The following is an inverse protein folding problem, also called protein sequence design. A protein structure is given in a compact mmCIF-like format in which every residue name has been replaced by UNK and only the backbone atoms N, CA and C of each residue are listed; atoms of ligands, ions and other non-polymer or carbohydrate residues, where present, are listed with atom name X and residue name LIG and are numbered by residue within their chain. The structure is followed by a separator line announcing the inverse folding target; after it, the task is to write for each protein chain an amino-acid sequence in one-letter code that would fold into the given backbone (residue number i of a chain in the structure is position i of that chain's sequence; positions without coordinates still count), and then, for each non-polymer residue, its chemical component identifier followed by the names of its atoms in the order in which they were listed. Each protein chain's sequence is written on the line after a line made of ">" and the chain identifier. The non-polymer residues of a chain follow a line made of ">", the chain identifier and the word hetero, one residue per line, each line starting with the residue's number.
data_IF_594815507402
#
_entry.id   IF_594815507402
#
_cell.length_a   1.000
_cell.length_b   1.000
_cell.length_c   1.000
_cell.angle_alpha   90.00
_cell.angle_beta   90.00
_cell.angle_gamma   90.00
#
_symmetry.space_group_name_H-M   'P 1'
#
loop_
_entity.id
_entity.type
_entity.pdbx_description
1 polymer ?
#
# COMPACT_ATOMS: atom_id res chain seq x y z
N UNK A 1 -5.93 1.59 18.96
CA UNK A 1 -5.41 1.35 17.30
C UNK A 1 -5.58 2.34 16.54
N UNK A 2 -4.92 3.74 16.66
CA UNK A 2 -4.90 4.73 15.95
C UNK A 2 -5.28 4.63 14.67
N UNK A 3 -6.16 4.98 13.52
CA UNK A 3 -6.63 4.65 12.27
C UNK A 3 -5.61 5.71 11.81
N UNK A 4 -4.33 5.26 10.98
CA UNK A 4 -3.25 5.86 10.64
C UNK A 4 -3.47 6.25 9.15
N UNK A 5 -3.46 7.68 8.58
CA UNK A 5 -4.54 8.07 6.95
C UNK A 5 -3.24 8.22 6.50
N UNK A 6 -3.44 8.27 5.08
CA UNK A 6 -2.31 8.32 4.34
C UNK A 6 -3.10 9.26 3.26
N UNK A 7 -2.50 10.81 3.25
CA UNK A 7 -3.43 11.52 1.78
C UNK A 7 -2.86 11.08 0.30
N UNK A 8 -3.41 11.19 -0.28
CA UNK A 8 -3.55 10.93 -1.56
C UNK A 8 -2.13 11.38 -2.52
N UNK A 9 -2.18 13.03 -1.89
CA UNK A 9 -0.81 13.48 -2.13
C UNK A 9 0.51 13.16 -2.08
N UNK A 10 0.68 12.19 -0.70
CA UNK A 10 1.47 11.69 -0.43
C UNK A 10 2.03 10.27 -1.12
N UNK A 11 1.05 9.47 -1.07
CA UNK A 11 0.79 8.39 -1.48
C UNK A 11 1.10 8.49 -3.22
N UNK A 12 0.98 9.87 -3.81
CA UNK A 12 1.39 9.99 -5.02
C UNK A 12 3.08 9.62 -5.21
N UNK A 13 3.63 10.61 -4.38
CA UNK A 13 5.63 10.28 -3.86
C UNK A 13 5.55 9.30 -3.49
N UNK A 14 5.00 8.24 -2.64
CA UNK A 14 5.25 6.65 -2.83
C UNK A 14 5.50 5.68 -4.43
N UNK A 15 4.08 6.11 -5.07
CA UNK A 15 3.99 5.33 -6.13
C UNK A 15 4.85 6.01 -7.54
N UNK A 16 5.11 7.35 -6.79
CA UNK A 16 6.11 8.34 -8.33
C UNK A 16 5.15 8.67 -9.83
N UNK A 17 3.71 8.77 -8.89
CA UNK A 17 3.04 9.12 -10.26
C UNK A 17 2.63 10.84 -10.34
N UNK A 18 2.48 11.33 -11.43
CA UNK A 18 2.42 12.42 -11.42
C UNK A 18 1.21 13.56 -11.02
N UNK A 19 -0.21 12.62 -11.38
CA UNK A 19 -1.17 13.55 -10.89
C UNK A 19 -1.94 12.25 -10.08
N UNK A 20 -2.63 12.91 -9.69
CA UNK A 20 -4.16 11.89 -8.18
C UNK A 20 -4.69 11.25 -9.02
N UNK A 21 -5.52 11.04 -10.35
CA UNK A 21 -6.00 10.33 -10.86
C UNK A 21 -5.32 9.07 -11.06
N UNK A 22 -3.96 8.61 -11.38
CA UNK A 22 -3.22 7.62 -11.54
C UNK A 22 -3.02 7.17 -10.17
N UNK A 23 -3.21 8.31 -9.00
CA UNK A 23 -2.95 7.20 -7.77
C UNK A 23 -4.39 6.23 -7.70
N UNK A 24 -5.46 7.01 -7.96
CA UNK A 24 -6.80 6.46 -7.24
C UNK A 24 -7.28 5.37 -8.47
N UNK A 25 -6.78 5.44 -9.47
CA UNK A 25 -6.59 3.93 -10.59
C UNK A 25 -5.79 2.74 -10.00
N UNK A 26 -4.72 3.27 -9.36
CA UNK A 26 -3.62 2.25 -8.94
C UNK A 26 -4.91 1.66 -7.42
N UNK A 27 -5.43 2.75 -6.26
CA UNK A 27 -6.03 2.17 -5.57
C UNK A 27 -7.32 1.22 -6.10
N UNK A 28 -7.85 1.55 -6.94
CA UNK A 28 -8.83 0.96 -7.39
C UNK A 28 -8.15 -0.32 -8.46
N UNK A 29 -7.07 -0.77 -8.45
CA UNK A 29 -6.94 -2.07 -9.14
C UNK A 29 -6.19 -2.87 -7.99
N UNK A 30 -6.18 -2.24 -7.10
CA UNK A 30 -5.28 -3.00 -5.42
C UNK A 30 -6.34 -2.84 -4.55
N UNK A 31 -7.37 -2.61 -4.52
CA UNK A 31 -8.14 -2.56 -3.83
C UNK A 31 -8.38 -2.06 -2.32
N UNK A 32 -7.65 -1.10 -2.19
CA UNK A 32 -7.20 0.08 -1.23
C UNK A 32 -8.53 1.17 -1.37
N UNK A 33 -9.05 1.17 -0.23
CA UNK A 33 -10.25 1.85 -0.58
C UNK A 33 -9.74 4.01 -0.01
N UNK A 34 -10.60 4.32 -0.91
CA UNK A 34 -10.03 5.99 -0.62
C UNK A 34 -11.08 6.76 -0.42
N UNK A 35 -11.48 7.43 0.63
CA UNK A 35 -12.09 8.16 1.53
C UNK A 35 -11.74 9.96 0.97
N UNK A 36 -12.99 10.76 1.02
CA UNK A 36 -12.72 11.77 0.54
C UNK A 36 -13.33 12.67 1.89
N UNK A 37 -12.24 13.81 2.38
CA UNK A 37 -13.09 14.75 3.36
C UNK A 37 -12.28 16.04 2.54
N UNK A 38 -13.78 16.68 3.21
CA UNK A 38 -13.31 18.03 1.97
C UNK A 38 -12.91 18.24 0.79
N UNK A 39 -11.65 18.76 0.15
CA UNK A 39 -11.03 18.47 -1.02
C UNK A 39 -10.21 17.48 -1.07
N UNK A 40 -9.75 17.13 0.26
CA UNK A 40 -8.43 16.05 0.51
C UNK A 40 -9.38 14.74 0.12
N UNK A 41 -8.17 13.84 -0.23
CA UNK A 41 -8.60 12.14 -0.02
C UNK A 41 -7.29 11.38 0.66
N UNK A 42 -8.06 10.46 1.07
CA UNK A 42 -7.15 9.84 1.73
C UNK A 42 -7.20 8.19 1.73
N UNK A 43 -6.07 7.30 1.97
CA UNK A 43 -6.42 5.95 2.54
C UNK A 43 -5.58 5.20 3.81
N UNK A 44 -6.49 4.41 4.29
CA UNK A 44 -5.85 3.74 5.14
C UNK A 44 -4.21 3.45 5.22
N UNK A 45 -3.52 3.93 5.69
CA UNK A 45 -1.91 3.70 5.98
C UNK A 45 -1.65 1.88 5.50
N UNK A 46 -2.71 1.35 6.34
CA UNK A 46 -2.00 -0.32 5.85
C UNK A 46 -2.43 -0.56 5.20
N UNK A 47 -3.63 -0.17 4.70
CA UNK A 47 -3.77 -1.08 3.07
C UNK A 47 -3.21 -0.47 2.15
N UNK A 48 -3.00 0.66 1.87
CA UNK A 48 -2.03 1.23 1.06
C UNK A 48 -0.70 0.69 1.09
N UNK A 49 0.18 0.44 2.56
CA UNK A 49 1.42 -0.03 2.51
C UNK A 49 1.74 -1.47 2.22
N UNK A 50 0.36 -2.02 2.45
CA UNK A 50 0.40 -3.51 2.14
C UNK A 50 0.05 -4.24 0.72
N UNK A 51 -0.58 -3.32 0.03
CA UNK A 51 -0.60 -2.98 -1.42
C UNK A 51 0.49 -2.48 -2.19
N UNK A 52 1.53 -1.65 -2.03
CA UNK A 52 2.27 -0.96 -2.09
C UNK A 52 4.03 -2.70 -2.53
N UNK A 53 3.30 -2.77 -0.95
CA UNK A 53 4.79 -3.48 -1.16
C UNK A 53 4.31 -5.16 -1.25
N UNK A 54 3.03 -5.37 -2.06
CA UNK A 54 2.77 -6.99 -2.14
C UNK A 54 3.49 -7.56 -3.47
N UNK A 55 3.95 -6.28 -4.50
CA UNK A 55 4.66 -6.83 -5.37
C UNK A 55 6.55 -7.43 -4.95
N UNK A 56 6.59 -7.33 -4.26
CA UNK A 56 8.02 -6.81 -3.48
C UNK A 56 8.43 -8.15 -2.67
N UNK A 57 7.00 -8.32 -2.12
CA UNK A 57 6.95 -9.38 -1.34
C UNK A 57 6.50 -11.16 -2.09
N UNK A 58 6.03 -10.56 -3.77
CA UNK A 58 5.48 -11.65 -4.33
C UNK A 58 7.31 -12.11 -4.88
N UNK A 59 7.53 -10.78 -5.29
CA UNK A 59 8.84 -11.36 -5.50
C UNK A 59 10.33 -12.29 -4.87
N UNK A 60 10.11 -12.05 -3.36
CA UNK A 60 11.01 -12.28 -2.25
C UNK A 60 10.28 -13.93 -1.84
N UNK A 61 8.86 -14.16 -2.12
CA UNK A 61 9.03 -15.69 -2.22
C UNK A 61 9.03 -16.57 -3.30
N UNK A 62 9.26 -15.90 -4.27
CA UNK A 62 9.09 -16.67 -5.45
C UNK A 62 11.07 -16.92 -5.27
N UNK A 63 11.73 -15.63 -5.05
CA UNK A 63 13.20 -16.13 -5.11
C UNK A 63 13.74 -16.86 -3.59
N UNK A 64 13.26 -16.69 -2.25
CA UNK A 64 13.49 -17.59 -1.10
C UNK A 64 12.78 -18.98 -0.83
N UNK A 65 11.58 -19.05 -1.63
CA UNK A 65 10.60 -20.11 -1.10
C UNK A 65 9.46 -19.80 -0.33
N UNK A 66 8.56 -20.58 -0.15
CA UNK A 66 7.30 -20.23 0.83
C UNK A 66 7.72 -19.69 2.15
N UNK A 67 8.12 -21.05 2.96
CA UNK A 67 8.65 -20.57 4.33
C UNK A 67 9.67 -19.44 4.34
N UNK A 68 10.70 -19.01 3.79
CA UNK A 68 11.48 -17.43 4.03
C UNK A 68 10.41 -16.42 3.91
N UNK A 69 9.96 -16.22 3.17
CA UNK A 69 9.14 -15.14 2.34
C UNK A 69 8.01 -14.63 3.27
N UNK A 70 7.25 -15.77 3.95
CA UNK A 70 6.24 -15.67 4.91
C UNK A 70 7.32 -15.11 6.05
N UNK A 71 7.68 -15.95 6.68
CA UNK A 71 8.50 -15.01 7.87
C UNK A 71 8.88 -13.59 8.13
N UNK A 72 8.98 -12.99 7.11
CA UNK A 72 9.50 -12.37 6.62
C UNK A 72 8.26 -10.90 6.66
N UNK A 73 7.51 -11.70 5.91
CA UNK A 73 6.37 -10.76 5.84
C UNK A 73 5.24 -10.69 7.20
N UNK A 74 5.28 -11.88 7.72
CA UNK A 74 5.25 -11.73 9.32
C UNK A 74 5.84 -10.65 10.37
N UNK A 75 7.47 -10.66 10.27
CA UNK A 75 8.27 -10.25 10.87
C UNK A 75 8.05 -8.56 10.53
N UNK A 76 7.75 -7.99 9.61
CA UNK A 76 7.60 -6.53 9.35
C UNK A 76 5.99 -6.01 9.34
N UNK A 77 4.78 -7.07 9.18
CA UNK A 77 3.28 -6.53 8.72
C UNK A 77 2.64 -6.89 10.03
N UNK A 78 3.06 -8.10 10.77
CA UNK A 78 2.28 -8.34 11.89
C UNK A 78 3.24 -8.02 12.97
N UNK A 79 2.50 -7.46 13.59
CA UNK A 79 2.54 -6.71 15.25
C UNK A 79 1.54 -7.57 15.69
#
# INVERSE_FOLDING_TARGET
>A
MELALIEISEARTYLNYVDSRSVNSWAQKNEVEVFTQGKCKFMLRDQFFAAYNLPIFRSLIKKFGKVQGTLLFDKYFKK
#
